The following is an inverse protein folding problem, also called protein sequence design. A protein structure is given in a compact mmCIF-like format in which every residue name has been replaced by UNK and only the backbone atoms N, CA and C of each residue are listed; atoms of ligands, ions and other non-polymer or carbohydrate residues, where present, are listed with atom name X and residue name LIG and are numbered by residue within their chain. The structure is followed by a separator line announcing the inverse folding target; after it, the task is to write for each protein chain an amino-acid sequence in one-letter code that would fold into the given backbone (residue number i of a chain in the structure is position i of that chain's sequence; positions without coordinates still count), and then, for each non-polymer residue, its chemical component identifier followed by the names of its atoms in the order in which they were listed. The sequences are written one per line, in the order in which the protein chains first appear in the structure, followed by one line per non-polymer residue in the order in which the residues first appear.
data_IF_059503617195
#
_entry.id   IF_059503617195
#
_cell.length_a   1.000
_cell.length_b   1.000
_cell.length_c   1.000
_cell.angle_alpha   90.00
_cell.angle_beta   90.00
_cell.angle_gamma   90.00
#
_symmetry.space_group_name_H-M   'P 1'
#
loop_
_entity.id
_entity.type
_entity.pdbx_description
1 polymer ?
#
# COMPACT_ATOMS: atom_id res chain seq x y z
N UNK A 1 -13.34 -16.15 -7.72
CA UNK A 1 -12.55 -15.44 -8.01
C UNK A 1 -11.29 -15.68 -8.76
N UNK A 2 -10.74 -14.94 -9.54
CA UNK A 2 -9.26 -15.93 -10.31
C UNK A 2 -8.68 -14.60 -10.65
N UNK A 3 -7.38 -15.13 -9.78
CA UNK A 3 -5.90 -14.40 -9.54
C UNK A 3 -4.84 -15.34 -10.63
N UNK A 4 -4.53 -14.56 -11.00
CA UNK A 4 -3.47 -14.65 -12.31
C UNK A 4 -2.20 -13.68 -12.34
N UNK A 5 -1.08 -14.60 -12.03
CA UNK A 5 0.12 -13.90 -11.90
C UNK A 5 1.14 -13.70 -13.54
N UNK A 6 1.08 -13.07 -14.16
CA UNK A 6 1.72 -12.99 -15.64
C UNK A 6 3.37 -12.47 -15.36
N UNK A 7 3.83 -12.41 -14.25
CA UNK A 7 5.05 -12.36 -14.56
C UNK A 7 5.67 -10.52 -14.89
N UNK A 8 6.40 -10.06 -16.27
CA UNK A 8 6.44 -9.13 -16.35
C UNK A 8 5.73 -8.53 -17.48
N UNK A 9 5.07 -7.53 -17.17
CA UNK A 9 4.26 -6.84 -17.98
C UNK A 9 5.00 -6.49 -19.21
N UNK A 10 5.13 -7.04 -20.83
CA UNK A 10 6.19 -6.51 -21.38
C UNK A 10 5.44 -6.42 -22.50
N UNK A 11 4.60 -4.84 -22.70
CA UNK A 11 4.12 -3.96 -23.91
C UNK A 11 2.47 -4.53 -24.67
N UNK A 12 2.44 -5.61 -23.60
CA UNK A 12 0.95 -6.11 -23.66
C UNK A 12 0.06 -5.08 -22.98
N UNK A 13 -0.97 -4.44 -23.48
CA UNK A 13 -2.28 -3.99 -22.67
C UNK A 13 -2.49 -5.01 -21.55
N UNK A 14 -2.95 -4.57 -19.96
CA UNK A 14 -3.52 -5.15 -19.21
C UNK A 14 -4.82 -5.47 -19.86
N UNK A 15 -5.61 -6.98 -19.46
CA UNK A 15 -6.64 -7.55 -19.90
C UNK A 15 -7.50 -6.14 -20.19
N UNK A 16 -8.26 -6.36 -21.41
CA UNK A 16 -9.33 -4.76 -21.22
C UNK A 16 -10.43 -5.67 -21.55
N UNK A 17 -11.12 -5.56 -20.92
CA UNK A 17 -12.69 -5.20 -20.57
C UNK A 17 -13.74 -5.04 -21.48
N UNK A 18 -14.82 -4.81 -22.33
CA UNK A 18 -15.60 -3.95 -22.65
C UNK A 18 -15.99 -3.64 -21.42
N UNK A 19 -16.20 -2.05 -21.47
CA UNK A 19 -16.81 -0.70 -20.43
C UNK A 19 -18.36 -1.14 -21.04
N UNK A 20 -19.17 -1.26 -20.12
CA UNK A 20 -20.38 -0.54 -20.63
C UNK A 20 -20.42 1.11 -20.38
N UNK A 21 -21.49 1.40 -21.37
CA UNK A 21 -21.34 2.92 -21.88
C UNK A 21 -21.59 4.24 -20.60
N UNK A 22 -22.12 3.35 -18.99
CA UNK A 22 -22.36 3.61 -17.77
C UNK A 22 -20.64 3.99 -17.33
N UNK A 23 -19.80 3.36 -17.76
CA UNK A 23 -18.30 3.29 -16.91
C UNK A 23 -17.30 4.09 -17.66
N UNK A 24 -15.97 5.09 -17.06
CA UNK A 24 -15.39 5.40 -17.45
C UNK A 24 -14.25 4.91 -17.10
N UNK A 25 -13.21 4.81 -18.37
CA UNK A 25 -12.25 3.77 -18.03
C UNK A 25 -10.94 5.84 -16.99
N UNK A 26 -9.87 4.56 -16.11
CA UNK A 26 -9.47 5.25 -15.49
C UNK A 26 -8.89 6.35 -16.29
N UNK A 27 -8.20 7.88 -16.06
CA UNK A 27 -7.52 8.32 -16.82
C UNK A 27 -6.31 8.36 -16.08
N UNK A 28 -5.51 8.45 -17.39
CA UNK A 28 -3.58 8.26 -17.40
C UNK A 28 -3.50 9.23 -15.99
N UNK A 29 -2.60 8.62 -15.74
CA UNK A 29 -2.27 9.21 -13.86
C UNK A 29 -1.12 9.95 -14.75
N UNK A 30 -1.15 11.32 -14.99
CA UNK A 30 -0.22 12.72 -15.64
C UNK A 30 0.90 12.77 -15.08
N UNK A 31 0.87 13.12 -13.98
CA UNK A 31 2.27 13.41 -12.98
C UNK A 31 2.07 12.14 -11.57
N UNK A 32 3.07 11.78 -10.94
CA UNK A 32 3.49 11.23 -9.47
C UNK A 32 3.14 12.55 -8.75
N UNK A 33 2.75 12.61 -7.94
CA UNK A 33 2.79 14.24 -7.31
C UNK A 33 3.30 13.62 -5.75
N UNK A 34 4.23 13.39 -5.88
CA UNK A 34 5.03 13.64 -4.27
C UNK A 34 4.41 14.54 -3.56
N UNK A 35 4.03 15.77 -3.70
CA UNK A 35 3.46 16.18 -2.60
C UNK A 35 2.45 15.64 -1.41
N UNK A 36 1.54 14.47 -2.36
CA UNK A 36 0.73 13.50 -1.51
C UNK A 36 1.28 13.06 -0.33
N UNK A 37 2.75 12.58 -0.64
CA UNK A 37 3.57 12.08 0.98
C UNK A 37 3.65 13.39 1.67
N UNK A 38 3.25 14.48 1.78
CA UNK A 38 3.08 15.45 2.77
C UNK A 38 2.42 14.95 3.57
N UNK A 39 0.96 15.03 3.70
CA UNK A 39 0.38 14.64 4.81
C UNK A 39 0.49 13.19 5.41
N UNK A 40 0.99 12.31 4.70
CA UNK A 40 0.95 10.80 5.00
C UNK A 40 2.32 10.49 5.64
N UNK A 41 3.18 11.61 5.69
CA UNK A 41 4.52 11.56 6.51
C UNK A 41 4.17 12.61 7.79
N UNK A 42 3.43 13.72 7.39
CA UNK A 42 2.82 13.98 8.55
C UNK A 42 2.26 13.49 9.70
N UNK A 43 1.34 12.75 8.99
CA UNK A 43 0.46 11.75 9.85
C UNK A 43 0.89 10.56 10.43
N UNK A 44 2.17 9.98 9.66
CA UNK A 44 3.37 8.96 10.53
C UNK A 44 3.89 9.56 12.07
N UNK A 45 4.82 10.87 11.53
CA UNK A 45 5.89 11.27 12.24
C UNK A 45 4.72 12.03 13.59
N UNK A 46 3.29 12.11 13.39
CA UNK A 46 2.55 12.79 14.15
C UNK A 46 2.25 11.44 15.19
N UNK A 47 2.13 10.09 14.75
CA UNK A 47 1.67 9.35 15.92
C UNK A 47 2.66 8.65 16.54
N UNK A 48 4.42 8.76 15.90
CA UNK A 48 5.36 8.32 16.39
C UNK A 48 5.94 9.51 17.38
N UNK A 49 5.07 10.83 17.04
CA UNK A 49 5.97 11.82 18.39
C UNK A 49 4.36 11.76 19.55
N UNK A 50 3.47 11.53 19.64
CA UNK A 50 2.63 10.59 20.30
C UNK A 50 3.04 9.68 21.37
N UNK A 51 3.58 8.47 20.41
CA UNK A 51 4.37 7.41 21.54
C UNK A 51 5.48 8.17 22.23
N UNK A 52 6.25 8.61 21.51
CA UNK A 52 7.12 8.87 22.52
C UNK A 52 7.03 9.77 23.49
N UNK A 53 6.08 10.68 23.19
CA UNK A 53 5.46 11.27 24.62
C UNK A 53 4.61 10.27 25.76
N UNK A 54 4.25 9.80 25.27
CA UNK A 54 3.07 8.47 25.71
C UNK A 54 3.77 7.10 26.68
N UNK A 55 4.87 6.78 26.13
CA UNK A 55 5.56 5.58 26.39
C UNK A 55 6.95 5.77 26.21
N UNK A 56 7.35 6.80 25.50
CA UNK A 56 8.80 6.55 25.00
C UNK A 56 8.95 5.73 23.61
N UNK A 57 10.30 5.70 22.93
CA UNK A 57 10.49 5.31 21.77
C UNK A 57 12.03 5.14 21.89
N UNK A 58 12.23 3.58 21.91
CA UNK A 58 13.61 3.43 21.83
C UNK A 58 13.88 2.74 20.54
N UNK A 59 14.47 2.97 19.55
CA UNK A 59 14.95 2.50 18.18
C UNK A 59 16.49 2.10 17.64
N UNK A 60 16.55 1.27 17.08
CA UNK A 60 18.38 1.41 16.52
C UNK A 60 17.88 1.18 15.04
N UNK A 61 19.06 1.68 14.40
CA UNK A 61 19.01 1.78 13.08
C UNK A 61 19.27 0.39 11.98
N UNK A 62 20.23 -0.77 12.68
CA UNK A 62 19.24 -2.28 12.21
C UNK A 62 18.29 -2.54 12.48
N UNK A 63 17.65 -2.76 13.73
CA UNK A 63 16.08 -3.31 13.53
C UNK A 63 15.32 -2.69 12.57
N UNK A 64 15.54 -1.25 12.17
CA UNK A 64 14.45 -0.46 11.55
C UNK A 64 14.82 -0.88 10.25
N UNK A 65 16.10 -0.61 10.21
CA UNK A 65 16.84 -1.41 8.45
C UNK A 65 16.40 -2.83 8.07
N UNK A 66 16.17 -3.82 9.14
CA UNK A 66 15.15 -5.37 9.04
C UNK A 66 13.93 -4.79 9.09
N UNK A 67 13.11 -3.51 9.83
CA UNK A 67 11.44 -3.14 9.36
C UNK A 67 11.63 -3.06 7.87
N UNK A 68 12.74 -2.06 7.36
CA UNK A 68 12.83 -1.89 5.56
C UNK A 68 12.57 -2.93 5.36
N UNK A 69 13.56 -4.02 5.46
CA UNK A 69 13.26 -5.09 4.15
C UNK A 69 12.45 -6.05 4.56
N UNK A 70 11.54 -6.51 5.76
CA UNK A 70 10.42 -6.91 5.81
C UNK A 70 9.52 -6.43 4.60
N UNK A 71 9.64 -4.97 4.59
CA UNK A 71 8.44 -4.42 3.92
C UNK A 71 8.50 -4.23 2.30
N UNK A 72 9.76 -4.83 1.88
CA UNK A 72 10.06 -4.77 0.74
C UNK A 72 9.54 -6.16 0.20
N UNK A 73 10.11 -7.16 1.56
CA UNK A 73 9.58 -8.79 1.24
C UNK A 73 8.40 -8.89 0.83
N UNK A 74 7.69 -7.80 1.65
CA UNK A 74 5.58 -8.10 1.68
C UNK A 74 5.06 -6.95 0.61
N UNK A 75 5.62 -6.76 -0.33
CA UNK A 75 5.52 -5.80 -1.57
C UNK A 75 4.27 -6.95 -2.27
N UNK A 76 4.80 -8.47 -2.71
CA UNK A 76 3.35 -9.54 -3.16
C UNK A 76 2.46 -9.32 -2.00
N UNK A 77 2.79 -9.37 -1.03
CA UNK A 77 1.32 -9.59 -0.47
C UNK A 77 0.45 -8.20 0.04
N UNK A 78 0.82 -6.84 -0.48
CA UNK A 78 0.15 -5.97 -0.57
C UNK A 78 -0.42 -5.63 -1.86
N UNK A 79 0.11 -6.21 -2.73
CA UNK A 79 -0.70 -6.57 -4.05
C UNK A 79 -1.83 -7.52 -4.05
N UNK A 80 -1.59 -8.82 -3.12
CA UNK A 80 -2.72 -9.94 -3.18
C UNK A 80 -3.80 -8.97 -2.07
N UNK A 81 -3.32 -8.16 -1.14
CA UNK A 81 -4.81 -7.35 -0.56
C UNK A 81 -5.48 -6.84 -1.51
N UNK A 82 -4.96 -6.11 -2.48
CA UNK A 82 -5.19 -5.55 -3.72
C UNK A 82 -6.44 -6.18 -4.28
N UNK A 83 -5.74 -7.56 -4.55
CA UNK A 83 -6.50 -8.40 -5.74
C UNK A 83 -7.75 -9.25 -4.86
N UNK A 84 -7.61 -9.37 -3.04
CA UNK A 84 -8.70 -9.77 -2.77
C UNK A 84 -9.72 -8.76 -2.19
N UNK A 85 -9.43 -7.85 -2.38
CA UNK A 85 -10.95 -6.69 -2.15
C UNK A 85 -11.50 -6.73 -3.39
N UNK A 86 -11.01 -7.05 -5.06
CA UNK A 86 -11.79 -6.67 -5.80
C UNK A 86 -13.15 -7.58 -5.94
N UNK A 87 -14.59 -7.30 -6.86
CA UNK A 87 -15.82 -8.22 -6.77
C UNK A 87 -14.95 -9.59 -6.54
N UNK A 88 -15.72 -10.42 -5.89
CA UNK A 88 -16.31 -11.71 -6.36
C UNK A 88 -16.89 -11.85 -7.81
N UNK A 89 -16.02 -13.06 -7.85
CA UNK A 89 -16.28 -13.46 -9.94
C UNK A 89 -15.42 -12.45 -10.63
N UNK A 90 -14.49 -11.67 -10.57
CA UNK A 90 -13.68 -11.00 -11.46
C UNK A 90 -12.26 -11.64 -11.69
N UNK A 91 -11.94 -11.44 -12.94
CA UNK A 91 -10.41 -11.44 -13.34
C UNK A 91 -9.64 -10.83 -12.86
N UNK A 92 -8.46 -10.95 -11.76
CA UNK A 92 -7.87 -10.42 -10.91
C UNK A 92 -6.34 -10.92 -12.00
N UNK A 93 -5.51 -9.77 -12.26
CA UNK A 93 -3.95 -9.93 -12.75
C UNK A 93 -3.04 -9.05 -12.30
N UNK A 94 -2.14 -9.59 -11.21
CA UNK A 94 -1.19 -9.48 -10.74
C UNK A 94 0.36 -9.56 -11.66
N UNK A 95 1.04 -8.54 -11.53
CA UNK A 95 2.36 -8.30 -12.42
C UNK A 95 3.12 -7.61 -11.88
N UNK A 96 4.60 -6.94 -12.55
CA UNK A 96 5.74 -6.40 -12.88
C UNK A 96 5.76 -5.60 -13.85
N UNK A 97 6.67 -4.38 -12.94
CA UNK A 97 6.91 -3.44 -14.08
C UNK A 97 8.62 -2.55 -13.37
N UNK A 98 9.20 -2.42 -14.25
CA UNK A 98 10.58 -1.47 -13.86
C UNK A 98 10.18 -0.63 -13.04
N UNK A 99 8.86 -0.24 -12.67
CA UNK A 99 8.27 1.01 -12.00
C UNK A 99 8.15 0.10 -10.60
N UNK A 100 7.60 -1.18 -10.29
CA UNK A 100 7.05 -1.87 -8.72
C UNK A 100 6.52 -2.80 -9.58
N UNK A 101 5.73 -4.05 -8.36
CA UNK A 101 4.43 -4.87 -8.67
C UNK A 101 3.43 -3.90 -8.76
N UNK A 102 1.95 -4.70 -9.42
CA UNK A 102 0.73 -3.97 -9.32
C UNK A 102 -0.15 -5.18 -10.00
N UNK A 103 -1.61 -3.99 -9.73
CA UNK A 103 -2.73 -6.10 -9.51
C UNK A 103 -3.64 -4.94 -10.59
N UNK A 104 -4.57 -5.80 -11.07
CA UNK A 104 -5.42 -5.19 -12.20
C UNK A 104 -6.68 -5.88 -11.90
N UNK A 105 -8.21 -5.36 -12.28
CA UNK A 105 -9.06 -6.27 -12.77
C UNK A 105 -10.12 -5.93 -13.33
N UNK A 106 -10.57 -6.81 -14.66
CA UNK A 106 -11.45 -6.97 -15.50
C UNK A 106 -12.71 -6.35 -15.83
N UNK A 107 -12.98 -6.40 -14.23
CA UNK A 107 -14.16 -5.68 -14.27
C UNK A 107 -14.59 -4.32 -13.42
N UNK A 108 -15.80 -3.80 -14.10
CA UNK A 108 -15.89 -2.40 -13.45
C UNK A 108 -16.22 -2.20 -12.15
N UNK A 109 -15.73 -1.15 -11.32
CA UNK A 109 -15.94 -1.48 -9.97
C UNK A 109 -16.74 0.17 -9.50
N UNK A 110 -17.34 0.25 -8.72
CA UNK A 110 -18.08 1.98 -7.92
C UNK A 110 -16.86 2.78 -7.71
N UNK A 111 -16.99 3.61 -7.54
CA UNK A 111 -15.81 4.85 -6.84
C UNK A 111 -15.39 4.45 -5.80
N UNK A 112 -16.60 4.28 -4.84
CA UNK A 112 -16.32 4.06 -3.12
C UNK A 112 -15.49 2.67 -2.85
N UNK A 113 -16.03 1.59 -3.89
CA UNK A 113 -15.32 0.39 -3.75
C UNK A 113 -13.78 0.90 -4.28
N UNK A 114 -13.52 0.99 -5.11
CA UNK A 114 -12.19 1.55 -5.73
C UNK A 114 -11.17 2.29 -5.14
N UNK A 115 -11.98 3.17 -4.03
CA UNK A 115 -10.83 3.97 -2.91
C UNK A 115 -10.94 3.22 -1.85
N UNK A 116 -11.84 1.73 -1.13
CA UNK A 116 -11.60 0.96 -0.60
C UNK A 116 -10.39 -0.06 -1.01
N UNK A 117 -10.56 0.05 -1.89
CA UNK A 117 -9.20 -1.45 -2.99
C UNK A 117 -7.87 -0.85 -2.68
N UNK A 118 -7.87 0.64 -3.05
CA UNK A 118 -6.59 1.39 -3.25
C UNK A 118 -6.11 1.90 -1.98
N UNK A 119 -6.96 1.92 -1.02
CA UNK A 119 -6.49 2.35 0.51
C UNK A 119 -6.34 0.95 1.41
N UNK A 120 -6.55 -0.04 0.87
CA UNK A 120 -6.84 -1.27 1.99
C UNK A 120 -4.80 -1.59 2.62
N UNK A 121 -4.49 -2.09 1.75
CA UNK A 121 -3.16 -2.30 1.75
C UNK A 121 -2.44 -1.62 2.77
N UNK A 122 -2.54 -0.07 2.04
CA UNK A 122 -1.77 1.00 3.14
C UNK A 122 -2.24 0.62 4.77
N UNK A 123 -3.65 0.72 4.63
CA UNK A 123 -4.20 0.50 6.31
C UNK A 123 -3.63 -0.52 6.72
N UNK A 124 -4.04 -1.80 6.50
CA UNK A 124 -3.75 -3.35 7.11
C UNK A 124 -1.94 -2.92 7.23
N UNK A 125 -1.31 -2.84 6.34
CA UNK A 125 0.24 -2.98 6.24
C UNK A 125 1.50 -1.77 6.81
N UNK A 126 0.52 -0.67 7.02
CA UNK A 126 1.17 0.86 6.97
C UNK A 126 0.47 1.12 9.03
N UNK A 127 -0.99 1.18 8.51
CA UNK A 127 -1.74 2.03 9.70
C UNK A 127 -1.93 0.74 10.94
N UNK A 128 -2.08 -0.32 10.50
CA UNK A 128 -2.36 -1.13 11.83
C UNK A 128 -0.98 -1.75 12.65
N UNK A 129 0.52 -2.10 11.89
CA UNK A 129 1.49 -2.08 12.47
C UNK A 129 1.92 -0.56 13.25
N UNK A 130 1.73 0.45 12.71
CA UNK A 130 1.85 1.70 13.32
C UNK A 130 1.02 2.03 15.08
N UNK A 131 -0.47 1.95 14.72
CA UNK A 131 -0.53 1.65 15.94
C UNK A 131 -1.08 0.78 17.04
N UNK A 132 -0.15 -0.67 16.58
CA UNK A 132 0.58 -1.45 17.37
C UNK A 132 1.45 -0.81 18.48
N UNK A 133 2.42 -0.33 17.49
CA UNK A 133 3.70 0.48 17.72
C UNK A 133 4.06 1.10 19.02
N UNK A 134 2.66 2.21 19.39
CA UNK A 134 1.94 2.64 19.97
C UNK A 134 2.25 2.09 21.42
N UNK A 135 1.84 0.70 21.59
CA UNK A 135 1.68 -0.26 22.39
C UNK A 135 2.79 -1.18 23.21
N UNK A 136 3.74 -0.69 22.32
CA UNK A 136 5.29 -1.51 22.66
C UNK A 136 5.56 -0.50 23.59
N UNK A 137 6.04 -1.11 24.84
CA UNK A 137 7.33 -0.63 25.77
C UNK A 137 8.65 -0.24 25.33
N UNK A 138 8.82 0.58 25.47
CA UNK A 138 10.11 1.37 24.86
C UNK A 138 11.61 0.07 25.66
N UNK A 139 11.50 -0.25 26.18
CA UNK A 139 12.48 -1.58 26.37
C UNK A 139 12.60 -2.39 25.06
N UNK A 140 11.45 -2.78 24.55
CA UNK A 140 11.20 -3.95 23.40
C UNK A 140 11.79 -2.96 22.05
N UNK A 141 13.39 -2.48 22.09
CA UNK A 141 14.03 -1.35 20.89
C UNK A 141 13.66 -2.37 19.10
N UNK A 142 13.84 -3.90 19.82
CA UNK A 142 14.01 -4.75 18.49
C UNK A 142 12.23 -4.57 17.90
N UNK A 143 11.13 -4.82 18.40
CA UNK A 143 9.75 -4.82 17.94
C UNK A 143 9.40 -2.99 17.59
N UNK A 144 10.21 -2.12 18.00
CA UNK A 144 9.93 -0.80 17.85
C UNK A 144 10.42 -0.16 16.56
N UNK A 145 11.50 -0.71 16.63
CA UNK A 145 12.46 -0.24 15.77
C UNK A 145 11.86 -1.10 14.04
N UNK A 146 11.39 -2.37 14.12
CA UNK A 146 10.98 -3.24 13.26
C UNK A 146 9.73 -2.53 12.74
N UNK A 147 8.74 -2.33 13.61
CA UNK A 147 7.39 -1.62 13.07
C UNK A 147 7.19 -0.43 12.59
N UNK A 148 8.13 0.48 13.46
CA UNK A 148 8.95 1.68 13.14
C UNK A 148 9.33 1.56 11.17
N UNK A 149 10.26 1.23 10.85
CA UNK A 149 10.36 0.70 9.60
C UNK A 149 9.32 0.18 9.12
N UNK A 150 8.88 -0.65 9.13
CA UNK A 150 7.89 -1.55 8.67
C UNK A 150 6.50 -1.01 7.84
N UNK A 151 6.42 -0.26 8.68
CA UNK A 151 4.94 1.30 8.72
C UNK A 151 5.28 2.29 7.96
N UNK A 152 6.78 2.84 8.18
CA UNK A 152 7.19 3.96 7.36
C UNK A 152 7.44 3.41 5.65
N UNK A 153 7.36 2.51 5.33
CA UNK A 153 8.16 1.85 3.64
C UNK A 153 6.43 1.67 3.67
N UNK A 154 5.35 0.94 4.06
CA UNK A 154 3.96 0.89 3.91
C UNK A 154 3.12 2.45 3.11
N UNK A 155 3.13 3.02 4.73
CA UNK A 155 2.33 4.33 4.63
C UNK A 155 3.53 5.39 3.05
N UNK A 156 4.32 5.22 2.92
CA UNK A 156 5.44 6.20 1.89
C UNK A 156 5.04 5.49 0.86
N UNK A 157 5.70 4.21 0.61
CA UNK A 157 5.28 3.33 -0.79
C UNK A 157 3.80 3.39 -1.03
N UNK A 158 2.92 3.77 0.02
CA UNK A 158 1.19 3.60 -0.67
C UNK A 158 0.59 4.82 -1.37
N UNK A 159 1.44 6.25 -1.25
CA UNK A 159 1.37 7.26 -1.84
C UNK A 159 0.90 6.83 -3.73
N UNK A 160 1.30 6.00 -4.38
CA UNK A 160 0.45 5.87 -5.50
C UNK A 160 -0.45 5.00 -5.16
N UNK A 161 -1.05 4.31 -4.39
CA UNK A 161 -2.42 4.07 -4.38
C UNK A 161 -3.59 5.51 -3.94
N UNK A 162 -3.09 6.27 -2.98
CA UNK A 162 -4.09 7.31 -3.34
C UNK A 162 -3.88 8.51 -4.37
N UNK A 163 -2.60 8.06 -5.09
CA UNK A 163 -2.61 9.05 -6.41
C UNK A 163 -4.01 8.33 -7.11
N UNK A 164 -3.81 7.10 -7.09
CA UNK A 164 -5.28 6.39 -8.42
C UNK A 164 -6.39 6.94 -7.79
N UNK A 165 -6.68 7.25 -6.35
CA UNK A 165 -8.54 7.69 -5.77
C UNK A 165 -8.15 9.15 -5.89
N UNK A 166 -7.12 10.22 -6.15
CA UNK A 166 -7.13 11.46 -6.76
C UNK A 166 -7.35 11.65 -8.31
N UNK A 167 -6.94 11.24 -8.89
CA UNK A 167 -6.94 11.13 -10.32
C UNK A 167 -8.35 10.45 -10.92
#
# INVERSE_FOLDING_TARGET
MNIKWIGKLQGEKLPSASLPSTCSALPEVKSKSALLLIPILAFFFLIVYMKYYMTGLSITLRYVNIGFLLAIVTLPLHELIHAIAYPWNSEIVMYYTMAGLGTSCTRPVSKKRFIAIDILPMFILGVIPLFILIFIPKENTILNSILFGFSFIHLGGGYSDVQNIIN
#
